data_IF_611643738008
#
_entry.id   IF_611643738008
#
_cell.length_a   1.000
_cell.length_b   1.000
_cell.length_c   1.000
_cell.angle_alpha   90.00
_cell.angle_beta   90.00
_cell.angle_gamma   90.00
#
_symmetry.space_group_name_H-M   'P 1'
#
loop_
_entity.id
_entity.type
_entity.pdbx_description
1 polymer ?
#
# COMPACT_ATOMS: atom_id res chain seq x y z
N UNK A 1 18.11 -15.25 8.67
CA UNK A 1 16.97 -16.24 8.19
C UNK A 1 16.50 -16.24 7.17
N UNK A 2 16.43 -16.87 6.23
CA UNK A 2 15.19 -16.80 5.04
C UNK A 2 13.95 -16.46 5.73
N UNK A 3 13.39 -15.32 4.97
CA UNK A 3 12.09 -15.04 5.20
C UNK A 3 10.92 -16.23 4.65
N UNK A 4 9.71 -16.05 5.40
CA UNK A 4 8.62 -17.15 4.70
C UNK A 4 8.41 -16.06 3.73
N UNK A 5 6.87 -17.16 2.96
CA UNK A 5 6.45 -16.63 2.27
C UNK A 5 5.44 -15.45 2.15
N UNK A 6 4.75 -14.81 3.65
CA UNK A 6 3.64 -13.93 3.96
C UNK A 6 4.93 -13.22 3.92
N UNK A 7 6.00 -12.77 4.06
CA UNK A 7 7.11 -11.47 3.79
C UNK A 7 7.09 -11.26 2.24
N UNK A 8 7.18 -12.37 0.80
CA UNK A 8 7.68 -12.24 -0.07
C UNK A 8 6.40 -11.40 -0.42
N UNK A 9 5.33 -11.96 -0.72
CA UNK A 9 3.87 -11.53 -1.20
C UNK A 9 3.69 -10.47 -0.44
N UNK A 10 3.78 -9.99 0.69
CA UNK A 10 3.41 -9.02 1.22
C UNK A 10 4.53 -7.35 0.46
N UNK A 11 5.82 -7.99 0.78
CA UNK A 11 6.87 -7.29 0.02
C UNK A 11 6.35 -6.65 -1.90
N UNK A 12 5.92 -7.89 -2.42
CA UNK A 12 5.14 -7.79 -4.31
C UNK A 12 4.11 -7.15 -4.08
N UNK A 13 2.89 -7.26 -3.34
CA UNK A 13 1.80 -6.63 -3.13
C UNK A 13 2.11 -5.22 -2.84
N UNK A 14 3.00 -4.52 -2.09
CA UNK A 14 3.62 -3.52 -1.34
C UNK A 14 4.03 -2.26 -2.65
N UNK A 15 4.87 -2.88 -3.60
CA UNK A 15 5.82 -2.63 -4.72
C UNK A 15 4.76 -2.40 -5.69
N UNK A 16 3.62 -3.13 -5.77
CA UNK A 16 3.04 -2.59 -7.00
C UNK A 16 1.89 -1.76 -6.32
N UNK A 17 1.55 -1.73 -5.49
CA UNK A 17 0.10 -0.56 -4.69
C UNK A 17 1.54 0.87 -5.02
N UNK A 18 2.95 0.78 -4.66
CA UNK A 18 3.65 1.63 -5.12
C UNK A 18 3.41 2.33 -6.20
N UNK A 19 4.08 1.08 -7.47
CA UNK A 19 3.36 1.60 -8.51
C UNK A 19 2.21 1.94 -8.94
N UNK A 20 1.09 1.65 -8.69
CA UNK A 20 -0.12 2.38 -9.17
C UNK A 20 -0.19 3.56 -8.27
N UNK A 21 0.12 3.75 -7.36
CA UNK A 21 -0.02 5.26 -7.08
C UNK A 21 0.55 6.15 -7.52
N UNK A 22 2.03 5.37 -8.10
CA UNK A 22 2.78 6.64 -9.08
C UNK A 22 2.20 6.45 -10.22
N UNK A 23 1.57 5.28 -11.29
CA UNK A 23 0.73 5.74 -12.11
C UNK A 23 0.04 6.81 -11.82
N UNK A 24 -1.25 6.24 -10.97
CA UNK A 24 -2.77 7.14 -10.86
C UNK A 24 -1.77 9.14 -10.72
N UNK A 25 -1.16 9.19 -9.75
CA UNK A 25 -0.05 10.49 -9.47
C UNK A 25 0.29 10.76 -10.79
N UNK A 26 0.87 10.03 -11.56
CA UNK A 26 1.06 10.77 -13.23
C UNK A 26 -0.40 11.06 -14.06
N UNK A 27 -0.83 10.24 -14.09
CA UNK A 27 -2.39 10.29 -14.53
C UNK A 27 -3.36 11.91 -13.75
N UNK A 28 -3.42 12.33 -12.83
CA UNK A 28 -3.86 13.49 -12.22
C UNK A 28 -3.02 13.97 -12.77
N UNK A 29 -1.56 14.27 -12.32
CA UNK A 29 -0.57 15.61 -12.92
C UNK A 29 -0.85 15.87 -14.42
N UNK A 30 -0.86 14.79 -14.98
CA UNK A 30 -1.03 15.63 -16.72
C UNK A 30 -2.47 15.74 -16.42
N UNK A 31 -3.87 15.40 -15.86
CA UNK A 31 -4.87 16.34 -16.02
C UNK A 31 -5.17 17.66 -15.73
N UNK A 32 -3.98 17.94 -14.47
CA UNK A 32 -4.01 18.90 -13.85
C UNK A 32 -3.43 19.98 -14.62
N UNK A 33 -2.20 19.27 -15.64
CA UNK A 33 -1.90 20.34 -16.71
C UNK A 33 -2.46 20.47 -18.30
N UNK A 34 -3.11 20.31 -18.38
CA UNK A 34 -3.99 19.80 -19.46
C UNK A 34 -5.55 20.38 -19.29
N UNK A 35 -5.72 21.39 -19.93
CA UNK A 35 -7.59 21.97 -19.69
C UNK A 35 -8.30 21.13 -20.63
N UNK A 36 -9.29 20.79 -20.22
CA UNK A 36 -10.65 21.36 -19.58
C UNK A 36 -10.25 20.13 -18.41
N UNK A 37 -9.89 20.43 -16.94
CA UNK A 37 -10.61 19.66 -15.74
C UNK A 37 -11.75 20.14 -14.71
N UNK A 38 -12.25 19.51 -14.53
CA UNK A 38 -13.61 19.88 -13.58
C UNK A 38 -12.89 20.56 -12.08
N UNK A 39 -13.37 21.04 -11.55
CA UNK A 39 -13.21 22.02 -10.56
C UNK A 39 -12.73 21.29 -9.20
N UNK A 40 -14.01 20.07 -9.13
CA UNK A 40 -14.01 18.99 -7.82
C UNK A 40 -12.55 18.26 -8.19
N UNK A 41 -12.07 17.90 -9.21
CA UNK A 41 -11.02 17.04 -9.43
C UNK A 41 -9.93 17.86 -8.47
N UNK A 42 -9.97 19.23 -9.01
CA UNK A 42 -8.39 20.08 -8.29
C UNK A 42 -8.66 20.08 -6.67
N UNK A 43 -9.60 20.26 -6.36
CA UNK A 43 -9.66 20.55 -4.96
C UNK A 43 -9.39 18.99 -4.03
N UNK A 44 -10.02 18.23 -4.74
CA UNK A 44 -9.98 16.41 -3.67
C UNK A 44 -8.96 16.22 -4.07
N UNK A 45 -7.94 16.83 -5.28
CA UNK A 45 -6.64 15.73 -5.33
C UNK A 45 -5.32 16.04 -4.22
N UNK A 46 -5.18 16.82 -3.31
CA UNK A 46 -4.56 17.44 -1.77
C UNK A 46 -5.01 16.06 -1.10
N UNK A 47 -6.52 16.00 -0.69
CA UNK A 47 -6.70 15.19 -0.01
C UNK A 47 -6.34 13.72 -0.33
N UNK A 48 -6.32 13.52 -1.43
CA UNK A 48 -6.09 11.90 -1.82
C UNK A 48 -4.94 11.72 -1.56
N UNK A 49 -3.95 12.69 -2.11
CA UNK A 49 -2.29 12.41 -2.23
C UNK A 49 -2.38 12.42 -0.71
N UNK A 50 -2.68 13.31 0.01
CA UNK A 50 -2.27 13.01 1.53
C UNK A 50 -2.66 11.35 1.73
N UNK A 51 -4.23 11.27 1.68
CA UNK A 51 -4.61 9.79 2.27
C UNK A 51 -3.55 8.67 1.45
N UNK A 52 -2.99 8.75 0.70
CA UNK A 52 -2.40 8.11 -0.44
C UNK A 52 -1.09 7.91 0.32
N UNK A 53 -0.12 8.90 0.44
CA UNK A 53 1.27 9.02 1.45
C UNK A 53 1.03 8.46 2.90
N UNK A 54 0.21 8.70 3.49
CA UNK A 54 -0.51 8.03 4.97
C UNK A 54 -0.19 6.62 4.70
N UNK A 55 -0.78 6.14 3.49
CA UNK A 55 -1.36 4.50 3.61
C UNK A 55 0.01 4.28 3.13
N UNK A 56 0.76 4.46 2.26
CA UNK A 56 2.00 4.40 1.98
C UNK A 56 3.24 4.23 3.12
N UNK A 57 3.03 5.38 3.90
CA UNK A 57 3.69 4.90 5.18
C UNK A 57 4.02 3.89 5.86
N UNK A 58 2.11 3.93 5.92
CA UNK A 58 1.88 2.73 6.98
C UNK A 58 2.16 1.08 6.17
N UNK A 59 1.97 0.87 5.13
CA UNK A 59 2.59 -0.15 4.13
C UNK A 59 3.94 0.03 4.38
N UNK A 60 4.65 0.83 4.08
CA UNK A 60 6.02 0.85 4.74
C UNK A 60 6.85 0.58 5.83
N UNK A 61 6.35 1.30 6.76
CA UNK A 61 5.96 0.66 8.31
C UNK A 61 6.12 -0.89 8.40
N UNK A 62 4.61 -1.27 8.23
CA UNK A 62 4.20 -2.96 8.32
C UNK A 62 5.56 -3.41 7.68
N UNK A 63 6.07 -3.06 6.35
CA UNK A 63 6.90 -4.38 5.96
C UNK A 63 8.13 -4.52 6.74
N UNK A 64 8.57 -3.07 6.76
CA UNK A 64 9.58 -3.21 7.81
C UNK A 64 9.59 -4.13 8.98
N UNK A 65 8.83 -3.70 9.29
CA UNK A 65 8.57 -4.60 10.92
C UNK A 65 8.51 -5.74 10.74
N UNK A 66 7.50 -5.89 9.38
CA UNK A 66 7.33 -7.79 8.93
C UNK A 66 9.05 -8.42 8.66
N UNK A 67 9.89 -7.18 8.56
CA UNK A 67 11.93 -7.48 8.44
C UNK A 67 12.13 -7.58 9.73
N UNK A 68 11.48 -7.87 10.85
CA UNK A 68 12.20 -8.27 12.26
C UNK A 68 12.67 -9.19 11.89
N UNK A 69 13.90 -9.65 13.36
CA UNK A 69 13.99 -10.98 13.73
C UNK A 69 13.17 -11.20 15.00
N UNK A 70 12.63 -9.81 15.68
CA UNK A 70 11.57 -10.13 16.71
C UNK A 70 10.40 -10.66 16.67
N UNK A 71 9.88 -11.75 17.29
CA UNK A 71 8.54 -12.54 16.39
C UNK A 71 7.29 -11.54 17.05
N UNK A 72 7.06 -10.47 17.99
CA UNK A 72 6.42 -9.45 18.39
C UNK A 72 6.41 -8.30 17.46
N UNK A 73 7.32 -8.09 16.84
CA UNK A 73 7.45 -6.47 15.94
C UNK A 73 7.23 -7.69 14.44
N UNK A 74 7.64 -8.51 14.37
CA UNK A 74 7.18 -8.79 12.91
C UNK A 74 5.59 -8.80 12.76
N UNK A 75 5.25 -9.62 13.74
CA UNK A 75 3.67 -9.92 14.08
C UNK A 75 2.68 -8.23 13.66
N UNK A 76 3.41 -7.52 14.41
CA UNK A 76 2.74 -6.32 14.26
C UNK A 76 3.39 -5.55 12.79
N UNK A 77 4.25 -5.39 12.52
CA UNK A 77 4.37 -5.27 10.64
C UNK A 77 3.47 -5.98 9.84
N UNK A 78 3.25 -7.43 9.83
CA UNK A 78 1.84 -8.22 9.19
C UNK A 78 1.02 -7.60 9.73
N UNK A 79 0.02 -7.68 10.72
CA UNK A 79 -0.99 -6.59 11.37
C UNK A 79 -0.81 -5.32 10.38
N UNK A 80 0.22 -4.24 10.25
CA UNK A 80 0.00 -3.29 9.73
C UNK A 80 -0.25 -3.54 7.87
N UNK A 81 0.46 -4.52 7.72
CA UNK A 81 0.24 -4.67 5.83
C UNK A 81 -0.90 -5.01 5.80
N UNK A 82 -2.15 -5.66 6.49
CA UNK A 82 -3.71 -6.10 6.48
C UNK A 82 -4.29 -4.90 6.18
N UNK A 83 -3.71 -3.79 7.69
CA UNK A 83 -4.14 -2.89 7.22
C UNK A 83 -4.42 -1.56 6.26
N UNK A 84 -2.97 -1.71 6.02
CA UNK A 84 -2.35 -1.39 4.74
C UNK A 84 -3.68 -1.71 3.17
N UNK A 85 -3.79 -3.17 3.58
CA UNK A 85 -4.33 -3.54 2.28
C UNK A 85 -6.11 -3.42 1.89
N UNK A 86 -6.80 -2.92 3.46
CA UNK A 86 -7.34 -2.78 3.41
C UNK A 86 -8.03 -1.57 2.81
N UNK A 87 -7.20 -0.56 3.23
CA UNK A 87 -7.12 1.28 3.24
C UNK A 87 -6.89 1.49 1.96
N UNK A 88 -5.42 0.62 1.32
CA UNK A 88 -5.07 1.07 0.29
C UNK A 88 -6.15 0.69 -0.90
N UNK A 89 -7.33 -0.26 -0.95
CA UNK A 89 -7.82 -1.02 -2.27
C UNK A 89 -8.70 -0.06 -2.17
N UNK A 90 -9.53 1.14 -1.87
CA UNK A 90 -10.66 1.63 -1.72
C UNK A 90 -9.67 3.39 -2.61
N UNK A 91 -8.68 3.57 -2.16
CA UNK A 91 -8.14 5.05 -2.05
C UNK A 91 -7.53 4.71 -3.73
N UNK A 92 -6.72 3.68 -3.82
CA UNK A 92 -5.93 3.95 -5.51
C UNK A 92 -7.03 3.09 -6.40
N UNK A 93 -7.92 3.54 -6.57
CA UNK A 93 -8.75 2.94 -7.56
C UNK A 93 -8.77 1.67 -7.81
N UNK A 94 -9.19 0.70 -7.06
CA UNK A 94 -9.25 -0.50 -7.33
C UNK A 94 -7.83 -1.26 -7.92
N UNK A 95 -6.58 -0.90 -7.19
CA UNK A 95 -5.52 -1.42 -6.78
C UNK A 95 -5.00 -2.91 -6.63
N UNK A 96 -6.46 -4.40 -6.76
CA UNK A 96 -7.10 -5.38 -6.26
C UNK A 96 -5.54 -6.14 -6.09
N UNK A 97 -4.94 -6.49 -7.12
CA UNK A 97 -4.10 -7.77 -6.84
C UNK A 97 -2.87 -7.33 -6.00
N UNK A 98 -2.05 -5.99 -5.74
CA UNK A 98 -1.44 -5.67 -5.24
C UNK A 98 -2.07 -5.57 -3.40
N UNK A 99 -3.12 -5.18 -3.55
CA UNK A 99 -4.05 -5.39 -2.24
C UNK A 99 -4.23 -6.47 -1.50
N UNK A 100 -4.56 -7.63 -2.58
CA UNK A 100 -5.13 -8.49 -2.22
C UNK A 100 -3.89 -9.34 -1.92
N UNK A 101 -2.52 -9.74 -2.80
CA UNK A 101 -1.62 -9.83 -2.13
C UNK A 101 -0.71 -9.43 -1.10
N UNK A 102 -0.81 -8.17 -0.83
CA UNK A 102 -0.22 -7.55 0.68
C UNK A 102 -1.42 -8.67 1.45
N UNK A 103 -2.59 -8.35 1.72
CA UNK A 103 -3.28 -9.01 2.18
C UNK A 103 -3.04 -10.76 2.97
N UNK A 104 -3.10 -11.07 1.62
CA UNK A 104 -2.64 -12.79 1.71
C UNK A 104 -1.11 -12.67 2.24
N UNK A 105 -0.53 -12.11 2.05
CA UNK A 105 1.10 -11.84 2.49
C UNK A 105 1.24 -11.67 3.79
N UNK A 106 0.46 -10.59 4.54
CA UNK A 106 0.10 -10.30 6.01
C UNK A 106 -0.75 -11.50 6.72
N UNK A 107 -1.56 -12.08 5.88
CA UNK A 107 -2.08 -13.63 6.98
C UNK A 107 -1.29 -14.83 7.43
N UNK A 108 -0.53 -14.56 6.11
CA UNK A 108 -0.04 -15.95 6.12
C UNK A 108 1.58 -15.73 6.61
N UNK A 109 1.84 -14.29 6.90
CA UNK A 109 2.60 -14.10 7.72
C UNK A 109 2.68 -14.35 9.19
N UNK A 110 1.56 -13.83 9.69
CA UNK A 110 1.02 -13.86 10.66
C UNK A 110 1.14 -15.32 11.76
N UNK A 111 0.66 -16.25 10.38
CA UNK A 111 0.93 -17.90 10.70
C UNK A 111 1.99 -18.08 10.83
N UNK A 112 3.15 -17.19 9.99
CA UNK A 112 3.90 -18.01 10.20
C UNK A 112 5.14 -17.50 11.25
N UNK A 113 4.38 -16.30 11.80
CA UNK A 113 5.56 -15.61 12.53
C UNK A 113 5.24 -16.07 14.34
#
# INVERSE_FOLDING_TARGET
MPKGLGFYMGAVGFALGILAFLVVLVHFTLMTLLPPMWPVEVMLFPVWLLLSVAVLAIGGVGLSLAGSEERSRARTGYGLMILFSIVAFPLVWGFVIGSILSFIGGVVGLIES
#
